data_IF_723635407657
#
_entry.id   IF_723635407657
#
_cell.length_a   1.000
_cell.length_b   1.000
_cell.length_c   1.000
_cell.angle_alpha   90.00
_cell.angle_beta   90.00
_cell.angle_gamma   90.00
#
_symmetry.space_group_name_H-M   'P 1'
#
loop_
_entity.id
_entity.type
_entity.pdbx_description
1 polymer ?
#
# COMPACT_ATOMS: atom_id res chain seq x y z
N UNK A 1 86.27 -4.34 44.86
CA UNK A 1 84.89 -4.34 44.90
C UNK A 1 84.63 -2.67 43.87
N UNK A 2 84.04 -3.38 42.71
CA UNK A 2 83.22 -2.65 41.61
C UNK A 2 82.27 -3.47 41.11
N UNK A 3 80.99 -3.37 41.16
CA UNK A 3 79.99 -3.52 40.18
C UNK A 3 79.95 -2.82 38.80
N UNK A 4 79.63 -3.96 38.07
CA UNK A 4 79.39 -4.03 36.48
C UNK A 4 78.06 -3.83 36.50
N UNK A 5 77.44 -2.51 36.27
CA UNK A 5 76.03 -2.60 35.85
C UNK A 5 75.43 -3.20 34.39
N UNK A 6 74.94 -3.82 33.77
CA UNK A 6 74.36 -4.57 32.94
C UNK A 6 72.87 -3.47 32.57
N UNK A 7 72.91 -2.61 31.62
CA UNK A 7 71.88 -2.47 31.49
C UNK A 7 70.72 -3.23 30.47
N UNK A 8 70.06 -3.77 30.60
CA UNK A 8 69.07 -4.52 29.96
C UNK A 8 68.09 -3.35 29.32
N UNK A 9 68.31 -3.20 27.36
CA UNK A 9 67.15 -2.50 26.59
C UNK A 9 65.95 -3.56 26.45
N UNK A 10 64.71 -2.92 27.40
CA UNK A 10 63.44 -4.03 26.83
C UNK A 10 63.39 -2.80 25.41
N UNK A 11 62.87 -3.62 24.13
CA UNK A 11 62.54 -3.00 23.24
C UNK A 11 61.03 -3.36 23.36
N UNK A 12 60.19 -2.52 23.87
CA UNK A 12 58.69 -2.17 23.72
C UNK A 12 58.31 -2.72 22.22
N UNK A 13 57.76 -3.77 21.86
CA UNK A 13 57.27 -4.19 20.56
C UNK A 13 55.48 -3.85 20.35
N UNK A 14 55.44 -2.39 20.63
CA UNK A 14 54.24 -2.08 20.05
C UNK A 14 53.28 -2.88 19.35
N UNK A 15 52.37 -3.97 20.15
CA UNK A 15 51.26 -4.70 19.34
C UNK A 15 50.64 -3.42 18.20
N UNK A 16 50.55 -2.77 17.25
CA UNK A 16 50.13 -2.53 16.42
C UNK A 16 48.29 -3.34 15.82
N UNK A 17 47.34 -2.73 16.33
CA UNK A 17 46.89 -3.76 16.49
C UNK A 17 46.07 -3.41 14.89
N UNK A 18 46.12 -4.58 14.72
CA UNK A 18 46.45 -4.92 13.07
C UNK A 18 44.69 -4.59 12.40
N UNK A 19 44.41 -4.02 11.50
CA UNK A 19 42.89 -3.32 11.42
C UNK A 19 42.85 -4.71 10.36
N UNK A 20 41.54 -5.05 10.98
CA UNK A 20 40.39 -6.03 10.31
C UNK A 20 40.74 -6.22 9.02
N UNK A 21 41.06 -7.34 8.56
CA UNK A 21 40.78 -7.68 6.50
C UNK A 21 39.82 -7.25 6.10
N UNK A 22 39.59 -5.92 5.42
CA UNK A 22 38.15 -5.57 4.85
C UNK A 22 37.62 -6.65 3.85
N UNK A 23 38.11 -7.66 3.35
CA UNK A 23 37.56 -8.82 2.68
C UNK A 23 37.07 -10.26 3.47
N UNK A 24 37.73 -10.12 4.87
CA UNK A 24 37.57 -10.90 5.50
C UNK A 24 36.41 -10.50 6.79
N UNK A 25 36.16 -9.09 6.47
CA UNK A 25 35.10 -8.73 7.61
C UNK A 25 33.76 -8.61 6.47
N UNK A 26 34.10 -8.25 5.30
CA UNK A 26 32.83 -8.89 4.18
C UNK A 26 32.42 -10.03 4.08
N UNK A 27 33.09 -11.22 4.09
CA UNK A 27 32.88 -12.59 3.49
C UNK A 27 32.27 -13.22 4.95
N UNK A 28 32.39 -12.72 6.22
CA UNK A 28 32.47 -13.04 7.49
C UNK A 28 30.69 -12.27 7.83
N UNK A 29 30.78 -11.26 7.29
CA UNK A 29 29.62 -10.55 8.29
C UNK A 29 28.29 -9.85 6.89
N UNK A 30 29.24 -9.46 6.12
CA UNK A 30 28.14 -9.10 4.67
C UNK A 30 27.75 -9.89 3.61
N UNK A 31 28.64 -10.90 3.33
CA UNK A 31 27.84 -11.88 2.59
C UNK A 31 27.05 -12.89 3.29
N UNK A 32 26.71 -13.34 3.90
CA UNK A 32 25.94 -14.00 4.38
C UNK A 32 24.55 -13.27 4.72
N UNK A 33 24.58 -11.78 4.54
CA UNK A 33 23.09 -10.99 4.43
C UNK A 33 22.95 -11.52 3.07
N UNK A 34 23.85 -10.67 1.77
CA UNK A 34 23.49 -10.77 0.99
C UNK A 34 22.47 -12.06 0.47
N UNK A 35 23.83 -13.50 1.10
CA UNK A 35 22.56 -14.84 0.41
C UNK A 35 21.32 -14.88 1.19
N UNK A 36 21.17 -14.51 2.47
CA UNK A 36 19.66 -14.33 3.46
C UNK A 36 18.94 -14.75 2.52
N UNK A 37 17.97 -15.11 2.64
CA UNK A 37 16.44 -15.33 1.80
C UNK A 37 15.88 -14.47 2.85
N UNK A 38 15.56 -14.07 3.73
CA UNK A 38 15.13 -13.22 4.90
C UNK A 38 15.19 -11.84 4.01
N UNK A 39 14.45 -10.80 4.26
CA UNK A 39 14.21 -9.36 3.36
C UNK A 39 14.90 -8.27 4.73
N UNK A 40 15.79 -7.80 4.21
CA UNK A 40 16.49 -6.48 5.44
C UNK A 40 15.78 -5.50 5.38
N UNK A 41 16.51 -4.80 6.51
CA UNK A 41 15.99 -3.43 7.03
C UNK A 41 15.01 -2.67 5.85
N UNK A 42 15.42 -2.38 5.30
CA UNK A 42 15.08 -1.93 4.25
C UNK A 42 13.63 -2.01 3.66
N UNK A 43 13.41 -3.58 3.22
CA UNK A 43 12.01 -3.63 3.49
C UNK A 43 10.95 -3.34 4.29
N UNK A 44 11.30 -2.98 5.62
CA UNK A 44 10.19 -1.97 6.57
C UNK A 44 9.41 -0.75 5.93
N UNK A 45 10.49 0.01 5.11
CA UNK A 45 9.88 1.29 4.45
C UNK A 45 9.83 1.34 3.23
N UNK A 46 10.17 0.23 2.33
CA UNK A 46 10.09 0.14 0.95
C UNK A 46 8.99 -1.42 0.20
N UNK A 47 8.79 -1.80 1.43
CA UNK A 47 8.04 -2.93 0.99
C UNK A 47 8.35 -4.58 -0.05
N UNK A 48 9.96 -4.45 -0.07
CA UNK A 48 11.02 -5.17 -0.62
C UNK A 48 10.81 -4.63 -2.04
N UNK A 49 10.91 -3.46 -2.55
CA UNK A 49 11.43 -2.84 -3.99
C UNK A 49 12.67 -2.53 -3.68
N UNK A 50 13.12 -1.67 -2.72
CA UNK A 50 14.56 -2.12 -2.05
C UNK A 50 14.92 -2.99 -0.79
N UNK A 51 16.01 -3.80 -1.14
CA UNK A 51 16.39 -4.59 -0.18
C UNK A 51 17.79 -3.83 -0.21
N UNK A 52 18.81 -4.05 1.05
CA UNK A 52 19.88 -4.04 1.71
C UNK A 52 21.16 -4.89 0.31
N UNK A 53 20.40 -5.94 -0.16
CA UNK A 53 21.59 -6.90 -0.78
C UNK A 53 21.36 -6.18 -2.73
N UNK A 54 20.78 -5.71 -2.83
CA UNK A 54 20.99 -4.73 -4.22
C UNK A 54 22.19 -3.87 -4.37
N UNK A 55 22.48 -3.12 -3.09
CA UNK A 55 23.96 -2.25 -2.44
C UNK A 55 25.32 -3.46 -2.09
N UNK A 56 24.93 -4.72 -1.93
CA UNK A 56 26.46 -5.62 -2.13
C UNK A 56 26.59 -6.27 -3.70
N UNK A 57 27.70 -6.31 -3.79
CA UNK A 57 28.27 -6.85 -5.04
C UNK A 57 29.07 -7.72 -4.95
N UNK A 58 29.22 -8.73 -5.67
CA UNK A 58 29.91 -9.91 -5.59
C UNK A 58 31.31 -10.35 -4.90
N UNK A 59 32.27 -8.99 -4.73
CA UNK A 59 33.62 -8.62 -3.76
C UNK A 59 33.29 -7.65 -3.00
N UNK A 60 34.45 -7.57 -1.83
CA UNK A 60 34.51 -6.30 -0.95
C UNK A 60 34.85 -5.02 -1.36
N UNK A 61 35.94 -5.00 -2.41
CA UNK A 61 36.71 -3.98 -3.42
C UNK A 61 35.15 -3.36 -4.07
N UNK A 62 34.62 -4.32 -4.89
CA UNK A 62 33.43 -3.62 -5.80
C UNK A 62 32.57 -3.10 -5.21
N UNK A 63 31.84 -3.55 -3.81
CA UNK A 63 31.17 -3.24 -3.22
C UNK A 63 31.21 -2.27 -2.37
N UNK A 64 32.36 -1.56 -1.82
CA UNK A 64 33.06 -0.65 -1.29
C UNK A 64 33.36 0.35 -2.26
N UNK A 65 33.97 0.43 -3.50
CA UNK A 65 33.73 1.76 -4.74
C UNK A 65 32.51 1.76 -5.15
N UNK A 66 32.03 1.34 -5.23
CA UNK A 66 30.20 1.64 -5.26
C UNK A 66 29.31 2.54 -4.56
N UNK A 67 29.37 1.88 -3.13
CA UNK A 67 28.81 2.93 -2.41
C UNK A 67 29.89 3.90 -2.08
N UNK A 68 30.86 4.07 -2.25
CA UNK A 68 32.02 5.10 -2.32
C UNK A 68 31.75 6.03 -3.15
N UNK A 69 32.02 5.58 -4.21
CA UNK A 69 32.00 6.51 -5.51
C UNK A 69 29.86 7.28 -5.65
N UNK A 70 28.82 6.43 -4.94
CA UNK A 70 27.54 7.01 -4.89
C UNK A 70 27.78 8.08 -3.72
N UNK A 71 28.67 8.07 -2.74
CA UNK A 71 28.49 9.14 -1.71
C UNK A 71 28.11 8.22 -0.49
N UNK A 72 27.58 7.22 -0.35
CA UNK A 72 26.99 6.27 0.71
C UNK A 72 27.84 5.80 1.64
N UNK A 73 29.50 6.18 1.67
CA UNK A 73 30.25 5.97 2.68
C UNK A 73 30.75 7.12 2.74
N UNK A 74 31.37 7.25 3.86
CA UNK A 74 31.95 8.72 4.37
C UNK A 74 33.71 8.24 4.72
N UNK A 75 34.85 8.42 4.03
CA UNK A 75 36.05 7.74 4.69
C UNK A 75 36.75 8.26 5.64
N UNK A 76 36.24 9.52 5.86
CA UNK A 76 36.94 10.46 7.22
C UNK A 76 36.31 9.95 8.21
N UNK A 77 35.08 9.72 8.43
CA UNK A 77 34.04 9.56 9.41
C UNK A 77 33.10 8.41 8.80
N UNK A 78 33.59 7.08 8.86
CA UNK A 78 32.74 6.32 8.53
C UNK A 78 32.08 5.64 9.71
N UNK A 79 31.62 6.26 10.63
CA UNK A 79 30.63 6.11 11.27
C UNK A 79 29.41 6.68 11.04
N UNK A 80 30.08 8.20 10.13
CA UNK A 80 28.60 9.08 10.05
C UNK A 80 28.17 8.68 8.27
N UNK A 81 28.37 7.58 7.60
CA UNK A 81 28.15 7.19 6.10
C UNK A 81 26.64 7.14 6.22
N UNK A 82 26.43 7.02 5.11
CA UNK A 82 25.00 7.61 4.96
C UNK A 82 23.83 6.64 4.49
N UNK A 83 25.07 5.27 4.41
CA UNK A 83 24.06 4.31 4.72
C UNK A 83 24.07 3.41 6.02
N UNK A 84 24.70 3.43 6.66
CA UNK A 84 24.58 3.25 8.37
C UNK A 84 23.39 4.23 8.94
N UNK A 85 23.21 5.04 8.28
CA UNK A 85 22.03 6.27 8.77
C UNK A 85 20.65 5.58 8.22
N UNK A 86 20.80 4.97 6.96
CA UNK A 86 19.73 3.88 6.21
C UNK A 86 19.27 3.42 6.75
N UNK A 87 20.20 2.13 7.22
CA UNK A 87 20.21 0.86 7.91
C UNK A 87 19.28 1.31 9.53
N UNK A 88 19.61 2.27 10.11
CA UNK A 88 19.44 2.87 10.81
C UNK A 88 18.08 2.97 11.39
N UNK A 89 17.46 4.19 10.04
CA UNK A 89 16.29 4.19 9.76
C UNK A 89 15.23 3.37 10.43
N UNK A 90 14.17 3.46 11.12
CA UNK A 90 12.76 3.19 11.88
C UNK A 90 12.93 1.52 12.74
N UNK A 91 14.08 2.09 13.58
CA UNK A 91 14.64 1.41 14.62
C UNK A 91 13.28 1.73 15.60
N UNK A 92 13.25 2.30 16.06
CA UNK A 92 11.60 3.21 17.16
C UNK A 92 10.72 2.93 16.75
N UNK A 93 10.48 3.00 15.17
CA UNK A 93 9.26 2.73 14.86
C UNK A 93 8.28 1.52 15.05
N UNK A 94 7.19 1.99 15.67
CA UNK A 94 6.21 1.16 16.03
C UNK A 94 5.43 -0.05 15.12
N UNK A 95 5.54 0.23 14.00
CA UNK A 95 5.42 -0.57 12.71
C UNK A 95 5.93 -2.35 12.68
N UNK A 96 6.99 -2.53 13.82
CA UNK A 96 8.08 -3.17 13.67
C UNK A 96 7.00 -4.63 13.99
N UNK A 97 6.82 -5.47 12.40
CA UNK A 97 6.98 -7.11 12.46
C UNK A 97 7.10 -7.30 10.64
N UNK A 98 7.19 -6.38 9.73
CA UNK A 98 7.83 -6.45 8.61
C UNK A 98 8.64 -7.27 8.57
N UNK A 99 9.77 -7.50 9.30
CA UNK A 99 11.27 -8.21 9.48
C UNK A 99 11.24 -8.89 10.79
N UNK A 100 12.25 -9.45 11.10
CA UNK A 100 12.59 -9.93 12.13
C UNK A 100 13.33 -9.30 13.51
N UNK A 101 13.23 -9.94 14.63
CA UNK A 101 13.72 -9.19 15.83
C UNK A 101 15.65 -9.15 15.32
N UNK A 102 16.04 -8.01 15.40
CA UNK A 102 17.68 -8.22 15.55
C UNK A 102 18.01 -7.72 14.42
N UNK A 103 17.45 -8.10 13.28
CA UNK A 103 18.09 -8.00 11.88
C UNK A 103 18.46 -6.75 11.42
N UNK A 104 17.54 -5.45 11.63
CA UNK A 104 18.34 -4.26 11.14
C UNK A 104 19.83 -4.26 12.43
N UNK A 105 19.92 -4.26 13.53
CA UNK A 105 21.24 -3.86 14.60
C UNK A 105 22.43 -5.20 13.75
N UNK A 106 22.48 -6.10 13.25
CA UNK A 106 22.90 -7.42 12.61
C UNK A 106 23.68 -6.71 11.28
N UNK A 107 22.86 -6.00 10.69
CA UNK A 107 22.95 -5.08 9.30
C UNK A 107 24.23 -4.37 9.82
N UNK A 108 23.05 -3.20 10.82
CA UNK A 108 24.44 -2.10 11.30
C UNK A 108 25.78 -2.44 11.80
N UNK A 109 25.89 -3.29 12.48
CA UNK A 109 27.01 -3.86 13.07
C UNK A 109 27.74 -4.51 11.68
N UNK A 110 27.14 -5.49 10.92
CA UNK A 110 28.19 -6.06 9.74
C UNK A 110 28.82 -4.34 8.97
N UNK A 111 27.57 -3.84 8.42
CA UNK A 111 28.09 -2.78 7.49
C UNK A 111 29.30 -2.00 8.49
N UNK A 112 28.72 -1.25 9.48
CA UNK A 112 29.61 -0.43 10.67
C UNK A 112 31.38 -0.83 10.65
N UNK A 113 31.12 -2.44 10.78
CA UNK A 113 32.64 -2.92 10.96
C UNK A 113 33.37 -3.28 9.75
N UNK A 114 32.94 -2.94 8.65
CA UNK A 114 33.25 -3.51 7.04
C UNK A 114 33.45 -1.94 6.71
N UNK A 115 32.73 -1.05 7.14
CA UNK A 115 33.03 0.27 6.57
C UNK A 115 34.69 0.84 7.03
N UNK A 116 34.42 0.64 8.08
CA UNK A 116 35.50 0.97 9.28
C UNK A 116 37.06 -0.10 8.59
N UNK A 117 36.92 -1.08 8.42
CA UNK A 117 37.99 -1.83 7.81
C UNK A 117 38.34 -1.23 6.50
N UNK A 118 37.51 -1.29 5.71
CA UNK A 118 37.58 -0.54 4.26
C UNK A 118 38.17 1.13 4.39
N UNK A 119 37.98 1.52 5.52
CA UNK A 119 38.64 3.21 5.45
C UNK A 119 39.87 2.63 6.45
N UNK A 120 40.38 1.94 6.87
CA UNK A 120 41.49 1.70 7.58
C UNK A 120 42.81 1.38 6.31
N UNK A 121 41.97 0.66 5.31
CA UNK A 121 43.11 -0.04 4.19
C UNK A 121 43.19 1.17 3.42
N UNK A 122 44.60 1.33 3.27
CA UNK A 122 45.58 2.83 2.38
C UNK A 122 45.08 2.08 0.79
N UNK A 123 45.15 1.32 0.48
CA UNK A 123 44.85 0.83 -1.13
C UNK A 123 43.03 1.06 -1.48
N UNK A 124 42.37 0.62 -0.77
CA UNK A 124 41.20 0.74 -1.08
C UNK A 124 40.90 2.43 -0.69
N UNK A 125 41.23 3.16 -0.09
CA UNK A 125 41.32 4.58 -0.04
C UNK A 125 41.58 5.37 -1.07
N UNK A 126 43.11 5.16 -1.50
CA UNK A 126 43.65 5.38 -2.87
C UNK A 126 43.10 4.97 -4.09
N UNK A 127 42.15 4.09 -4.28
CA UNK A 127 41.58 3.28 -5.55
C UNK A 127 40.97 4.26 -6.24
N UNK A 128 41.52 4.91 -7.45
CA UNK A 128 40.59 5.17 -8.76
C UNK A 128 39.57 4.41 -9.25
N UNK A 129 39.67 3.12 -9.37
CA UNK A 129 39.04 2.46 -10.13
C UNK A 129 37.51 2.77 -10.29
N UNK A 130 37.19 2.13 -11.68
CA UNK A 130 35.94 3.10 -11.98
C UNK A 130 35.11 2.00 -11.05
N UNK A 131 33.85 2.03 -10.30
CA UNK A 131 33.12 1.48 -9.83
C UNK A 131 32.22 0.53 -10.30
N UNK A 132 31.62 -0.91 -10.12
CA UNK A 132 30.75 -1.24 -11.12
C UNK A 132 29.59 -0.54 -10.78
N UNK A 133 28.55 -0.60 -11.87
CA UNK A 133 27.30 -0.05 -11.16
C UNK A 133 26.35 -0.80 -10.14
N UNK A 134 25.56 -0.49 -8.93
CA UNK A 134 24.92 -1.04 -8.23
C UNK A 134 23.81 -1.10 -9.06
N UNK A 135 23.01 -2.21 -8.73
CA UNK A 135 21.02 -2.02 -9.70
C UNK A 135 20.16 -1.60 -9.01
N UNK A 136 20.63 -0.38 -8.39
CA UNK A 136 19.14 0.54 -7.73
C UNK A 136 18.33 0.52 -8.51
N UNK A 137 16.98 0.64 -8.52
CA UNK A 137 16.03 0.93 -9.54
C UNK A 137 15.74 2.27 -9.40
N UNK A 138 15.20 2.36 -10.53
CA UNK A 138 14.52 4.04 -10.98
C UNK A 138 13.71 4.75 -9.60
N UNK A 139 14.11 5.94 -9.84
CA UNK A 139 13.49 6.36 -8.21
C UNK A 139 12.38 7.06 -8.19
N UNK A 140 11.59 6.89 -9.39
CA UNK A 140 10.04 6.40 -9.58
C UNK A 140 9.61 5.29 -8.74
N UNK A 141 10.30 4.34 -9.06
CA UNK A 141 10.12 2.57 -8.53
C UNK A 141 10.17 2.53 -7.23
N UNK A 142 11.34 3.58 -6.99
CA UNK A 142 11.74 3.41 -5.48
C UNK A 142 10.71 3.76 -4.67
N UNK A 143 10.14 5.20 -5.24
CA UNK A 143 8.95 6.25 -4.68
C UNK A 143 7.79 5.45 -4.64
N UNK A 144 7.35 4.60 -5.56
CA UNK A 144 6.01 4.24 -5.70
C UNK A 144 6.17 2.98 -4.28
N UNK A 145 6.65 2.13 -4.63
CA UNK A 145 7.27 1.27 -3.31
C UNK A 145 6.99 1.52 -1.92
N UNK A 146 7.36 2.88 -1.38
CA UNK A 146 7.63 3.26 -0.29
C UNK A 146 6.00 2.77 0.57
N UNK A 147 6.12 2.49 1.93
CA UNK A 147 4.95 2.18 2.73
C UNK A 147 4.12 3.32 2.49
N UNK A 148 4.52 4.34 3.00
CA UNK A 148 3.59 5.89 2.92
C UNK A 148 2.49 5.94 1.86
N UNK A 149 3.42 5.35 -0.21
CA UNK A 149 2.69 5.79 -1.18
C UNK A 149 1.44 4.43 -1.10
N UNK A 150 2.13 3.25 -0.47
CA UNK A 150 1.32 1.64 -0.44
C UNK A 150 -0.05 1.99 0.29
N UNK A 151 0.40 2.78 1.45
CA UNK A 151 -0.61 3.19 2.18
C UNK A 151 -1.31 4.44 1.94
N UNK A 152 -1.60 5.14 1.15
CA UNK A 152 -1.67 5.94 0.67
C UNK A 152 -2.85 5.36 -0.53
N UNK A 153 -2.11 4.29 -1.20
CA UNK A 153 -3.41 3.26 -1.94
C UNK A 153 -4.09 2.62 -0.98
N UNK A 154 -3.97 1.92 -0.28
CA UNK A 154 -4.91 1.62 0.40
C UNK A 154 -6.16 2.10 1.12
N UNK A 155 -5.46 3.57 1.72
CA UNK A 155 -6.47 4.33 2.14
C UNK A 155 -7.31 4.92 0.49
N UNK A 156 -6.67 5.10 0.31
CA UNK A 156 -7.48 5.72 -1.54
C UNK A 156 -8.35 4.28 -1.75
N UNK A 157 -8.09 3.09 -1.86
CA UNK A 157 -8.90 1.86 -1.90
C UNK A 157 -9.66 1.50 -1.12
N UNK A 158 -8.79 0.64 -0.76
CA UNK A 158 -9.44 -0.71 0.19
C UNK A 158 -10.58 0.41 1.54
N UNK A 159 -9.41 1.02 2.03
CA UNK A 159 -10.57 1.96 3.44
C UNK A 159 -11.30 2.70 2.93
N UNK A 160 -11.14 3.17 1.87
CA UNK A 160 -12.69 4.09 1.22
C UNK A 160 -13.69 2.97 1.27
N UNK A 161 -13.67 2.01 0.82
CA UNK A 161 -14.53 0.64 0.53
C UNK A 161 -15.04 -0.20 1.96
N UNK A 162 -14.33 0.26 3.19
CA UNK A 162 -14.72 -0.12 4.50
C UNK A 162 -16.25 -0.38 4.82
N UNK A 163 -17.25 0.40 4.43
CA UNK A 163 -18.69 0.29 4.50
C UNK A 163 -19.19 -1.41 4.21
N UNK A 164 -18.74 -2.03 3.47
CA UNK A 164 -18.95 -3.29 3.24
C UNK A 164 -18.81 -4.68 3.83
N UNK A 165 -17.80 -3.73 4.68
CA UNK A 165 -17.13 -5.01 5.52
C UNK A 165 -17.18 -5.04 7.22
N UNK A 166 -17.11 -3.21 7.63
CA UNK A 166 -16.28 -3.05 9.24
C UNK A 166 -17.59 -3.09 9.75
N UNK A 167 -19.18 -3.23 9.26
CA UNK A 167 -19.84 -3.76 10.44
C UNK A 167 -19.38 -5.00 11.36
N UNK A 168 -19.08 -5.60 10.73
CA UNK A 168 -18.67 -7.15 11.22
C UNK A 168 -16.84 -7.22 11.59
N UNK A 169 -16.22 -6.45 10.71
CA UNK A 169 -14.73 -6.18 11.21
C UNK A 169 -13.77 -5.37 11.30
N UNK A 170 -14.55 -4.31 12.32
CA UNK A 170 -13.83 -3.28 13.01
C UNK A 170 -13.45 -3.45 13.96
N UNK A 171 -12.57 -3.21 14.83
CA UNK A 171 -12.05 -3.77 16.09
C UNK A 171 -12.63 -2.63 17.18
N UNK A 172 -13.86 -3.08 18.30
CA UNK A 172 -13.92 -2.39 18.96
C UNK A 172 -15.65 -2.16 18.75
N UNK A 173 -16.12 -2.64 17.91
CA UNK A 173 -17.36 -2.56 17.47
C UNK A 173 -18.07 -3.05 18.09
N UNK A 174 -19.38 -3.34 18.73
CA UNK A 174 -20.48 -4.39 19.51
C UNK A 174 -20.52 -5.93 18.67
N UNK A 175 -20.84 -5.59 17.15
CA UNK A 175 -20.51 -6.50 16.61
C UNK A 175 -19.77 -7.39 15.70
N UNK A 176 -18.30 -6.46 15.93
CA UNK A 176 -16.91 -7.12 15.59
C UNK A 176 -16.44 -8.10 17.01
N UNK A 177 -16.76 -7.15 18.58
CA UNK A 177 -16.60 -8.33 19.44
C UNK A 177 -17.26 -9.59 19.76
N UNK A 178 -18.57 -9.49 19.26
CA UNK A 178 -19.14 -10.39 18.76
C UNK A 178 -18.72 -11.29 17.84
N UNK A 179 -18.60 -11.09 17.27
CA UNK A 179 -17.74 -12.28 16.52
C UNK A 179 -16.10 -12.32 16.33
N UNK A 180 -15.63 -11.83 17.30
CA UNK A 180 -14.37 -12.09 17.79
C UNK A 180 -14.39 -13.52 18.88
N UNK A 181 -15.33 -13.02 19.66
CA UNK A 181 -16.07 -14.23 20.79
C UNK A 181 -15.78 -15.39 20.03
N UNK A 182 -16.78 -15.77 18.74
CA UNK A 182 -17.36 -16.47 18.30
C UNK A 182 -15.87 -17.55 17.43
N UNK A 183 -15.05 -16.66 16.54
CA UNK A 183 -14.55 -16.98 15.35
C UNK A 183 -13.05 -16.43 15.97
N UNK A 184 -12.95 -16.03 17.36
CA UNK A 184 -11.64 -15.52 17.23
C UNK A 184 -11.02 -13.95 16.50
N UNK A 185 -9.82 -13.32 16.98
CA UNK A 185 -9.68 -12.17 17.03
C UNK A 185 -9.06 -11.74 15.75
N UNK A 186 -8.97 -12.60 14.78
CA UNK A 186 -8.72 -12.57 12.95
C UNK A 186 -9.76 -11.96 12.15
N UNK A 187 -10.99 -11.89 13.11
CA UNK A 187 -12.63 -11.48 12.51
C UNK A 187 -11.90 -9.99 12.38
N UNK A 188 -11.43 -9.08 13.88
CA UNK A 188 -11.00 -7.98 13.48
C UNK A 188 -9.94 -7.40 13.03
N UNK A 189 -10.14 -7.22 11.39
CA UNK A 189 -8.73 -7.37 10.82
C UNK A 189 -8.88 -5.28 10.50
N UNK A 190 -10.03 -4.76 10.32
CA UNK A 190 -10.15 -3.07 10.52
C UNK A 190 -9.64 -2.84 11.93
N UNK A 191 -8.40 -2.54 12.22
CA UNK A 191 -7.96 -1.94 13.09
C UNK A 191 -8.56 -0.68 13.41
N UNK A 192 -8.30 -0.45 14.80
CA UNK A 192 -8.87 1.06 15.39
C UNK A 192 -8.08 2.20 14.84
N UNK A 193 -6.18 1.81 15.01
CA UNK A 193 -5.32 2.57 14.40
C UNK A 193 -5.51 3.20 13.16
N UNK A 194 -6.74 2.95 12.38
CA UNK A 194 -6.97 3.42 10.87
C UNK A 194 -6.44 2.24 9.95
N UNK A 195 -6.05 3.12 8.63
CA UNK A 195 -6.20 2.41 7.27
C UNK A 195 -4.33 1.59 7.19
N UNK A 196 -3.04 2.57 8.15
CA UNK A 196 -2.22 2.18 7.79
C UNK A 196 -2.05 0.60 9.00
N UNK A 197 -2.59 1.06 10.35
CA UNK A 197 -2.32 -0.39 10.97
C UNK A 197 -3.07 -1.61 10.53
N UNK A 198 -4.18 -1.04 9.55
CA UNK A 198 -5.10 -2.06 9.08
C UNK A 198 -4.04 -2.62 7.98
N UNK A 199 -3.81 -2.01 6.94
CA UNK A 199 -3.09 -2.36 5.79
C UNK A 199 -1.52 -3.37 6.35
N UNK A 200 -0.86 -2.53 7.65
CA UNK A 200 -0.08 -3.66 7.86
C UNK A 200 -0.15 -5.22 8.75
N UNK A 201 -1.03 -4.82 9.27
CA UNK A 201 -1.87 -6.62 9.68
C UNK A 201 -2.45 -7.22 8.36
N UNK A 202 -2.59 -6.34 7.64
CA UNK A 202 -3.17 -7.19 6.25
C UNK A 202 -1.97 -8.03 5.64
N UNK A 203 -1.03 -6.64 5.31
CA UNK A 203 0.33 -7.58 4.81
C UNK A 203 1.11 -8.79 5.60
N UNK A 204 1.01 -8.67 7.42
CA UNK A 204 1.36 -9.73 8.08
C UNK A 204 0.60 -10.81 8.52
N UNK A 205 -0.68 -10.93 7.62
CA UNK A 205 -1.68 -12.10 7.53
C UNK A 205 -1.61 -12.95 6.93
N UNK A 206 -2.02 -13.88 7.19
CA UNK A 206 -2.62 -14.70 5.97
C UNK A 206 -3.67 -14.92 5.18
N UNK A 207 -4.47 -13.36 5.14
CA UNK A 207 -5.53 -13.34 4.48
C UNK A 207 -4.98 -13.01 2.98
N UNK A 208 -3.72 -12.85 2.15
CA UNK A 208 -3.37 -12.58 0.88
C UNK A 208 -2.62 -13.74 0.80
N UNK A 209 -2.91 -13.66 -0.13
CA UNK A 209 -1.83 -14.77 -1.00
C UNK A 209 -1.64 -14.02 -2.50
N UNK A 210 0.38 -13.49 -1.94
CA UNK A 210 0.64 -12.65 -2.77
C UNK A 210 1.74 -13.23 -3.82
N UNK A 211 1.40 -14.81 -3.92
CA UNK A 211 1.81 -15.76 -4.89
C UNK A 211 0.46 -15.82 -6.33
N UNK A 212 -0.77 -15.37 -5.86
CA UNK A 212 -2.03 -16.22 -6.61
C UNK A 212 -2.82 -14.58 -5.84
N UNK A 213 -2.84 -13.29 -6.46
CA UNK A 213 -3.73 -12.85 -5.30
C UNK A 213 -5.45 -12.94 -5.49
N UNK A 214 -5.89 -13.92 -6.31
CA UNK A 214 -7.07 -14.03 -6.66
C UNK A 214 -7.46 -15.22 -5.56
N UNK A 215 -6.65 -15.90 -5.09
CA UNK A 215 -6.52 -16.61 -4.40
C UNK A 215 -7.17 -16.23 -2.52
N UNK A 216 -6.64 -14.29 -2.59
CA UNK A 216 -6.55 -14.22 -1.47
C UNK A 216 -8.12 -14.45 -0.58
N UNK A 217 -8.17 -14.79 0.76
CA UNK A 217 -9.12 -14.95 1.69
C UNK A 217 -10.35 -13.98 1.65
N UNK A 218 -8.93 -12.63 1.93
CA UNK A 218 -9.70 -11.21 1.31
C UNK A 218 -10.78 -10.70 -0.13
N UNK A 219 -10.22 -11.61 -0.77
CA UNK A 219 -11.27 -11.52 -1.67
C UNK A 219 -12.27 -12.37 -1.98
N UNK A 220 -11.60 -14.08 -2.01
CA UNK A 220 -12.88 -15.12 -1.75
C UNK A 220 -13.97 -15.12 -1.27
N UNK A 221 -14.15 -14.74 0.34
CA UNK A 221 -14.69 -14.70 0.70
C UNK A 221 -16.07 -13.45 0.66
N UNK A 222 -15.85 -12.38 0.57
CA UNK A 222 -16.92 -11.46 0.38
C UNK A 222 -17.11 -11.80 -1.38
N UNK A 223 -16.53 -12.29 -1.79
CA UNK A 223 -16.99 -13.14 -3.36
C UNK A 223 -18.11 -14.68 -3.42
N UNK A 224 -18.10 -14.70 -1.93
CA UNK A 224 -19.00 -16.51 -1.97
C UNK A 224 -17.98 -17.49 -2.45
N UNK A 225 -16.71 -17.10 -2.46
CA UNK A 225 -15.93 -18.43 -3.19
C UNK A 225 -15.38 -18.97 -1.86
N UNK A 226 -15.62 -18.81 -1.09
CA UNK A 226 -15.51 -19.59 0.25
C UNK A 226 -16.39 -19.10 1.08
N UNK A 227 -17.01 -20.12 2.87
CA UNK A 227 -18.03 -19.51 3.31
C UNK A 227 -17.15 -18.03 4.49
N UNK A 228 -18.04 -17.25 3.98
CA UNK A 228 -17.98 -15.92 4.82
C UNK A 228 -18.80 -15.58 6.06
N UNK A 229 -19.47 -16.27 6.41
CA UNK A 229 -20.59 -15.99 7.37
C UNK A 229 -22.05 -14.76 7.40
N UNK A 230 -21.47 -13.73 6.61
CA UNK A 230 -21.52 -12.73 6.43
C UNK A 230 -22.10 -12.46 5.02
N UNK A 231 -22.40 -13.50 4.58
CA UNK A 231 -23.17 -13.50 2.86
C UNK A 231 -22.34 -12.61 1.92
N UNK A 232 -22.57 -12.52 0.71
CA UNK A 232 -21.68 -11.57 -0.72
C UNK A 232 -21.54 -10.18 -0.55
N UNK A 233 -20.55 -10.07 -0.46
CA UNK A 233 -20.27 -8.53 -0.26
C UNK A 233 -19.24 -7.85 -1.95
N UNK A 234 -18.95 -8.62 -2.25
CA UNK A 234 -18.41 -8.16 -3.90
C UNK A 234 -19.07 -9.16 -5.05
N UNK A 235 -19.08 -8.51 -6.32
CA UNK A 235 -18.98 -9.48 -7.23
C UNK A 235 -17.82 -8.85 -7.77
N UNK A 236 -17.48 -9.77 -8.80
CA UNK A 236 -16.38 -9.92 -10.07
C UNK A 236 -16.36 -8.59 -10.74
N UNK A 237 -15.85 -7.86 -10.99
CA UNK A 237 -15.78 -6.59 -11.56
C UNK A 237 -16.31 -5.08 -10.77
N UNK A 238 -16.99 -5.22 -9.24
CA UNK A 238 -17.48 -4.27 -8.58
C UNK A 238 -16.30 -2.95 -8.29
N UNK A 239 -16.77 -2.55 -7.67
CA UNK A 239 -15.93 -0.98 -6.97
C UNK A 239 -15.27 -1.76 -5.93
N UNK A 240 -15.87 -2.46 -5.20
CA UNK A 240 -15.10 -3.30 -4.00
C UNK A 240 -13.82 -4.45 -4.57
N UNK A 241 -14.23 -5.41 -5.40
CA UNK A 241 -13.45 -6.08 -5.76
C UNK A 241 -12.33 -5.20 -6.20
N UNK A 242 -12.48 -4.64 -7.28
CA UNK A 242 -11.47 -3.91 -8.10
C UNK A 242 -10.39 -3.44 -7.15
N UNK A 243 -11.09 -2.60 -5.88
CA UNK A 243 -10.28 -1.97 -5.48
C UNK A 243 -9.25 -2.73 -4.40
N UNK A 244 -9.81 -4.06 -4.06
CA UNK A 244 -9.13 -5.02 -2.84
C UNK A 244 -8.48 -5.99 -3.88
N UNK A 245 -8.64 -6.12 -5.48
CA UNK A 245 -7.98 -6.80 -6.32
C UNK A 245 -6.98 -5.70 -6.70
N UNK A 246 -7.09 -5.21 -7.00
CA UNK A 246 -6.07 -4.12 -7.51
C UNK A 246 -4.58 -3.69 -6.67
N UNK A 247 -5.41 -3.50 -5.56
CA UNK A 247 -4.49 -3.03 -4.19
C UNK A 247 -3.59 -4.28 -4.12
N UNK A 248 -3.78 -5.68 -3.90
CA UNK A 248 -3.74 -6.68 -3.61
C UNK A 248 -2.28 -7.00 -4.51
N UNK A 249 -2.68 -6.85 -6.18
CA UNK A 249 -1.78 -7.43 -7.47
C UNK A 249 -0.97 -6.18 -7.58
N UNK A 250 -1.06 -5.18 -6.96
CA UNK A 250 0.01 -3.94 -7.07
C UNK A 250 1.17 -4.35 -5.55
N UNK A 251 0.43 -5.01 -4.34
CA UNK A 251 1.16 -4.66 -3.37
C UNK A 251 2.33 -6.18 -3.53
N UNK A 252 1.12 -7.76 -4.37
CA UNK A 252 2.20 -8.55 -4.65
C UNK A 252 3.73 -8.14 -5.86
N UNK A 253 3.08 -7.41 -6.60
CA UNK A 253 4.23 -6.75 -7.96
C UNK A 253 5.38 -6.09 -6.89
N UNK A 254 5.09 -5.58 -5.92
CA UNK A 254 5.80 -4.41 -5.45
C UNK A 254 6.88 -5.65 -4.66
N UNK A 255 6.22 -6.43 -4.34
CA UNK A 255 6.67 -7.55 -2.71
C UNK A 255 7.83 -8.87 -3.51
N UNK A 256 7.37 -8.82 -4.97
CA UNK A 256 7.81 -9.97 -5.99
C UNK A 256 8.89 -8.62 -6.80
N UNK A 257 9.15 -7.23 -6.46
CA UNK A 257 10.32 -7.09 -7.36
C UNK A 257 9.72 -6.60 -8.74
N UNK A 258 8.92 -7.34 -9.32
CA UNK A 258 8.51 -6.65 -11.07
C UNK A 258 8.33 -5.33 -11.29
N UNK A 259 8.06 -4.59 -10.55
CA UNK A 259 8.57 -3.21 -11.20
C UNK A 259 9.83 -2.62 -11.70
N UNK A 260 10.71 -2.91 -12.33
CA UNK A 260 12.18 -2.56 -13.45
C UNK A 260 12.00 -1.05 -13.65
N UNK A 261 11.26 -0.20 -13.94
CA UNK A 261 11.13 0.96 -14.55
C UNK A 261 10.03 1.40 -14.45
N UNK A 262 9.86 2.77 -14.54
CA UNK A 262 8.93 3.58 -14.05
C UNK A 262 7.31 3.27 -15.28
N UNK A 263 7.43 3.44 -16.43
CA UNK A 263 6.71 2.96 -17.59
C UNK A 263 5.75 1.04 -16.58
N UNK A 264 6.60 0.64 -15.85
CA UNK A 264 5.87 -0.68 -15.38
C UNK A 264 4.56 -0.50 -14.16
N UNK A 265 4.88 0.53 -14.03
CA UNK A 265 4.16 1.08 -12.71
C UNK A 265 2.84 1.51 -12.68
N UNK A 266 1.50 0.96 -12.00
CA UNK A 266 0.20 0.93 -12.24
C UNK A 266 -0.30 2.40 -12.25
N UNK A 267 -1.09 2.75 -13.21
CA UNK A 267 -1.34 4.56 -13.53
C UNK A 267 -1.63 4.76 -12.68
N UNK A 268 -1.61 6.19 -12.65
CA UNK A 268 -1.93 7.11 -10.97
C UNK A 268 -3.08 7.10 -11.43
N UNK A 269 -3.40 7.16 -9.58
CA UNK A 269 -4.93 7.47 -9.43
C UNK A 269 -5.63 8.82 -10.20
N UNK A 270 -6.45 8.94 -10.66
CA UNK A 270 -6.81 10.26 -11.20
C UNK A 270 -8.07 10.84 -10.06
N UNK A 271 -8.72 10.42 -9.02
CA UNK A 271 -9.38 10.66 -7.63
C UNK A 271 -9.08 9.80 -6.98
N UNK A 272 -9.41 10.95 -5.84
CA UNK A 272 -8.83 10.47 -4.07
C UNK A 272 -10.89 9.90 -3.82
N UNK A 273 -10.52 8.70 -3.14
CA UNK A 273 -12.15 8.37 -2.70
C UNK A 273 -11.98 8.36 -1.17
N UNK A 274 -13.18 8.46 -1.14
CA UNK A 274 -13.48 8.47 0.36
C UNK A 274 -14.85 7.85 0.82
N UNK A 275 -14.86 7.20 1.67
CA UNK A 275 -16.02 6.33 2.27
C UNK A 275 -17.24 7.32 2.90
N UNK A 276 -18.37 7.32 2.80
CA UNK A 276 -19.34 7.86 3.78
C UNK A 276 -20.00 6.70 3.88
N UNK A 277 -21.31 7.34 4.83
CA UNK A 277 -22.14 6.94 5.12
C UNK A 277 -23.27 7.35 4.41
N UNK A 278 -23.42 8.20 3.55
CA UNK A 278 -24.53 8.33 2.60
C UNK A 278 -25.06 7.44 2.03
N UNK A 279 -26.44 6.94 1.93
CA UNK A 279 -26.96 5.66 1.33
C UNK A 279 -27.80 6.95 -0.08
N UNK A 280 -27.70 5.86 -1.21
CA UNK A 280 -28.83 5.77 -2.29
C UNK A 280 -29.48 4.72 -2.82
N UNK A 281 -30.66 5.26 -3.07
CA UNK A 281 -31.56 3.77 -3.24
C UNK A 281 -32.22 4.63 -4.54
N UNK A 282 -32.15 3.34 -5.04
CA UNK A 282 -32.98 3.49 -6.23
C UNK A 282 -34.61 2.18 -6.93
N UNK A 283 -35.55 2.88 -6.43
CA UNK A 283 -36.81 2.23 -6.45
C UNK A 283 -37.03 1.99 -7.85
N UNK A 284 -37.82 0.83 -8.21
CA UNK A 284 -38.72 0.27 -9.46
C UNK A 284 -37.59 0.18 -10.48
N UNK A 285 -36.20 -0.44 -10.11
CA UNK A 285 -35.69 -1.01 -10.85
C UNK A 285 -36.13 -1.27 -11.68
N UNK A 286 -35.72 -1.51 -13.35
CA UNK A 286 -36.49 -2.18 -14.72
C UNK A 286 -36.23 -3.59 -14.36
N UNK A 287 -36.99 -4.84 -14.80
CA UNK A 287 -36.79 -6.12 -13.93
C UNK A 287 -36.08 -6.58 -14.89
N UNK A 288 -35.21 -6.30 -16.44
CA UNK A 288 -34.00 -6.61 -17.36
C UNK A 288 -33.11 -6.02 -16.15
N UNK A 289 -32.68 -5.35 -15.56
CA UNK A 289 -31.49 -4.80 -14.40
C UNK A 289 -31.04 -5.95 -13.48
N UNK A 290 -31.94 -7.15 -13.43
CA UNK A 290 -32.39 -7.94 -12.10
C UNK A 290 -30.83 -8.89 -12.11
N UNK A 291 -30.34 -8.70 -11.00
CA UNK A 291 -28.97 -10.09 -11.18
C UNK A 291 -27.70 -9.18 -12.24
N UNK A 292 -28.11 -7.98 -12.35
CA UNK A 292 -26.65 -7.32 -13.50
C UNK A 292 -26.35 -6.40 -12.32
N UNK A 293 -24.85 -6.08 -12.06
CA UNK A 293 -24.03 -5.08 -11.88
C UNK A 293 -24.35 -3.62 -12.00
N UNK A 294 -24.84 -2.42 -11.43
CA UNK A 294 -25.47 -1.96 -11.59
C UNK A 294 -24.34 -0.48 -10.99
N UNK A 295 -24.03 0.58 -11.37
CA UNK A 295 -23.25 1.47 -11.11
C UNK A 295 -24.26 3.28 -11.10
N UNK A 296 -24.14 3.90 -10.26
CA UNK A 296 -24.76 5.02 -9.91
C UNK A 296 -23.65 6.41 -9.55
N UNK A 297 -23.32 7.05 -10.65
CA UNK A 297 -22.50 8.48 -10.61
C UNK A 297 -22.89 9.27 -9.85
N UNK A 298 -22.94 10.14 -9.11
CA UNK A 298 -23.72 11.21 -8.87
C UNK A 298 -22.53 12.23 -9.16
N UNK A 299 -23.38 13.50 -10.20
CA UNK A 299 -22.79 15.25 -9.87
C UNK A 299 -23.70 15.87 -9.70
N UNK A 300 -22.72 16.77 -8.57
CA UNK A 300 -23.40 18.19 -8.44
C UNK A 300 -24.19 18.90 -9.11
N UNK A 301 -25.09 19.53 -8.90
CA UNK A 301 -25.22 21.05 -9.64
C UNK A 301 -24.28 22.20 -9.07
N UNK A 302 -23.69 22.90 -9.74
CA UNK A 302 -22.86 24.13 -10.11
C UNK A 302 -23.86 25.00 -9.89
N UNK A 303 -24.09 25.80 -9.58
CA UNK A 303 -25.49 27.03 -9.44
C UNK A 303 -24.20 28.02 -10.21
N UNK A 304 -23.31 28.25 -9.94
CA UNK A 304 -22.65 29.81 -10.76
C UNK A 304 -22.52 29.68 -12.01
N UNK A 305 -22.15 28.27 -12.23
CA UNK A 305 -22.22 27.80 -13.48
C UNK A 305 -23.31 27.47 -14.15
N UNK A 306 -24.31 27.43 -13.88
CA UNK A 306 -25.58 27.07 -14.42
C UNK A 306 -25.66 25.35 -15.06
N UNK A 307 -24.62 24.61 -14.62
CA UNK A 307 -24.41 23.05 -15.19
C UNK A 307 -24.10 22.12 -14.23
N UNK A 308 -24.14 20.79 -14.53
CA UNK A 308 -23.69 19.73 -13.96
C UNK A 308 -22.38 19.77 -13.90
N UNK A 309 -21.55 19.58 -12.85
CA UNK A 309 -20.89 19.36 -12.11
C UNK A 309 -19.52 18.30 -13.66
N UNK A 310 -18.70 18.39 -14.64
CA UNK A 310 -17.96 17.46 -15.19
C UNK A 310 -17.70 15.99 -14.88
N UNK A 311 -17.07 16.57 -13.87
CA UNK A 311 -17.00 15.03 -13.11
C UNK A 311 -18.06 14.12 -11.93
N UNK A 312 -17.77 12.90 -11.70
CA UNK A 312 -18.80 12.74 -10.45
C UNK A 312 -18.62 13.32 -9.37
N UNK A 313 -18.97 13.26 -8.37
CA UNK A 313 -18.65 13.75 -6.83
C UNK A 313 -19.01 12.59 -5.79
N UNK A 314 -19.60 11.71 -6.79
CA UNK A 314 -19.69 10.47 -5.67
C UNK A 314 -20.39 9.05 -6.55
N UNK A 315 -19.70 8.21 -6.41
CA UNK A 315 -19.95 6.77 -6.98
C UNK A 315 -20.20 5.54 -5.74
N UNK A 316 -21.22 4.67 -6.67
CA UNK A 316 -21.71 3.13 -6.19
C UNK A 316 -21.66 2.37 -6.87
N UNK A 317 -21.62 1.07 -6.71
CA UNK A 317 -21.97 -0.05 -7.74
C UNK A 317 -22.14 -1.29 -6.74
N UNK A 318 -23.62 -1.64 -7.29
CA UNK A 318 -23.86 -3.12 -6.55
C UNK A 318 -24.73 -4.10 -7.35
N UNK A 319 -24.89 -5.32 -7.22
CA UNK A 319 -26.15 -5.90 -8.20
C UNK A 319 -27.40 -5.40 -7.51
N UNK A 320 -27.81 -5.45 -8.20
CA UNK A 320 -29.80 -5.08 -8.31
C UNK A 320 -30.10 -6.34 -8.04
N UNK A 321 -30.90 -6.02 -6.38
CA UNK A 321 -30.89 -7.57 -5.67
C UNK A 321 -32.80 -7.51 -5.71
N UNK A 322 -33.33 -8.51 -4.97
CA UNK A 322 -34.68 -8.96 -5.09
C UNK A 322 -35.50 -9.00 -6.51
N UNK A 323 -34.91 -10.04 -7.40
CA UNK A 323 -35.96 -9.70 -8.93
C UNK A 323 -35.66 -8.55 -9.48
N UNK A 324 -34.74 -7.52 -9.07
CA UNK A 324 -35.03 -6.53 -10.15
C UNK A 324 -35.90 -5.22 -9.24
N UNK A 325 -35.98 -5.60 -8.17
CA UNK A 325 -37.26 -4.39 -7.36
C UNK A 325 -36.21 -3.26 -6.62
N UNK A 326 -35.36 -3.15 -6.41
CA UNK A 326 -34.47 -2.10 -5.96
C UNK A 326 -33.14 -2.51 -5.89
N UNK A 327 -32.29 -1.85 -5.99
CA UNK A 327 -30.66 -1.06 -5.60
C UNK A 327 -30.36 -0.08 -4.98
N UNK A 328 -29.91 -0.99 -3.92
CA UNK A 328 -29.05 0.30 -2.67
C UNK A 328 -28.10 0.21 -2.27
N UNK A 329 -26.88 0.98 -1.58
CA UNK A 329 -25.54 1.18 -0.91
C UNK A 329 -25.27 2.21 -0.45
N UNK A 330 -24.48 2.23 0.00
CA UNK A 330 -23.61 3.46 0.61
C UNK A 330 -22.73 4.35 -0.77
N UNK A 331 -22.16 5.80 -0.70
CA UNK A 331 -21.61 6.36 -1.32
C UNK A 331 -20.23 6.40 -1.05
N UNK A 332 -19.32 6.27 -2.31
CA UNK A 332 -18.60 6.63 -2.14
C UNK A 332 -17.55 8.06 -2.90
N UNK A 333 -17.62 8.79 -1.90
CA UNK A 333 -16.88 10.31 -2.37
C UNK A 333 -15.95 10.62 -3.49
N UNK A 334 -15.88 11.18 -3.99
CA UNK A 334 -14.99 11.59 -5.10
C UNK A 334 -14.58 13.10 -5.11
N UNK A 335 -12.98 13.38 -5.15
CA UNK A 335 -12.51 14.77 -5.01
C UNK A 335 -10.97 14.33 -5.67
N UNK A 336 -11.30 15.61 -6.91
CA UNK A 336 -9.62 15.23 -7.72
C UNK A 336 -8.68 15.75 -6.23
N UNK A 337 -7.24 15.29 -6.25
CA UNK A 337 -6.74 15.38 -5.83
C UNK A 337 -5.78 16.80 -5.48
N UNK A 338 -5.70 16.68 -4.15
CA UNK A 338 -5.30 17.93 -3.80
C UNK A 338 -6.28 19.41 -4.13
N UNK A 339 -7.76 19.38 -4.17
CA UNK A 339 -8.62 20.02 -3.96
C UNK A 339 -9.39 20.36 -3.20
N UNK A 340 -9.47 21.45 -2.81
CA UNK A 340 -10.18 22.02 -1.24
C UNK A 340 -11.20 20.62 -0.88
N UNK A 341 -12.03 20.42 -1.33
CA UNK A 341 -12.97 19.06 -1.17
C UNK A 341 -12.26 18.27 -0.45
N UNK A 342 -11.35 17.62 -1.26
CA UNK A 342 -10.21 16.34 -1.01
C UNK A 342 -9.42 16.76 0.74
N UNK A 343 -8.91 18.10 0.44
CA UNK A 343 -8.36 18.47 2.15
C UNK A 343 -9.01 18.29 2.95
N UNK A 344 -10.56 19.30 2.88
CA UNK A 344 -11.89 19.27 3.87
C UNK A 344 -11.87 17.74 4.62
N UNK A 345 -12.72 16.81 3.39
CA UNK A 345 -12.37 15.30 3.83
C UNK A 345 -11.69 14.64 4.49
N UNK A 346 -10.28 14.88 3.69
CA UNK A 346 -8.92 14.17 4.33
C UNK A 346 -9.05 14.92 5.82
N UNK A 347 -9.10 15.95 6.29
CA UNK A 347 -9.14 16.60 7.51
C UNK A 347 -10.36 16.57 8.24
N UNK A 348 -11.41 15.69 8.19
CA UNK A 348 -12.83 15.96 8.84
C UNK A 348 -13.77 14.39 8.19
N UNK A 349 -15.17 14.60 8.50
CA UNK A 349 -15.71 13.90 8.12
C UNK A 349 -16.41 13.84 6.81
N UNK A 350 -16.17 12.83 5.80
CA UNK A 350 -16.50 13.02 4.15
C UNK A 350 -17.48 13.05 4.34
N UNK A 351 -18.43 14.32 3.69
CA UNK A 351 -19.93 14.24 3.53
C UNK A 351 -20.31 15.32 2.04
N UNK A 352 -21.25 14.72 1.25
CA UNK A 352 -22.00 15.39 0.32
C UNK A 352 -23.08 16.59 1.06
N UNK A 353 -23.05 17.85 0.46
CA UNK A 353 -23.65 18.97 1.05
C UNK A 353 -24.77 19.06 -0.01
N UNK A 354 -26.37 19.04 1.17
CA UNK A 354 -27.21 19.54 0.53
C UNK A 354 -27.20 20.15 -0.57
N UNK A 355 -28.31 19.62 -1.48
CA UNK A 355 -28.56 20.25 -2.97
C UNK A 355 -29.35 19.60 -3.91
N UNK A 356 -29.31 20.12 -5.40
CA UNK A 356 -29.14 19.48 -6.42
C UNK A 356 -28.24 18.64 -7.43
N UNK A 357 -28.59 17.30 -7.29
CA UNK A 357 -28.05 16.39 -7.91
C UNK A 357 -28.18 15.51 -9.50
N UNK A 358 -27.63 15.17 -9.95
CA UNK A 358 -28.00 14.06 -11.73
C UNK A 358 -27.22 12.57 -10.97
N UNK A 359 -28.09 12.00 -10.50
CA UNK A 359 -27.63 10.47 -10.82
C UNK A 359 -27.46 9.73 -12.51
N UNK A 360 -26.27 9.73 -12.74
CA UNK A 360 -25.98 8.91 -13.90
C UNK A 360 -25.65 7.17 -13.94
N UNK A 361 -27.07 6.29 -14.63
CA UNK A 361 -27.04 4.99 -14.46
C UNK A 361 -26.42 4.26 -15.60
N UNK A 362 -25.40 3.26 -14.90
CA UNK A 362 -25.17 2.18 -15.87
C UNK A 362 -25.23 0.58 -15.51
N UNK A 363 -25.25 0.19 -16.10
CA UNK A 363 -26.24 -1.46 -16.08
C UNK A 363 -25.20 -2.60 -16.57
N UNK A 364 -24.42 -3.43 -16.69
CA UNK A 364 -23.46 -4.43 -17.39
C UNK A 364 -24.69 -5.37 -17.61
N UNK A 365 -25.63 -5.57 -19.18
CA UNK A 365 -26.86 -6.26 -19.56
C UNK A 365 -25.72 -6.84 -20.12
N UNK A 366 -24.56 -6.70 -20.30
CA UNK A 366 -23.91 -8.10 -20.81
C UNK A 366 -22.87 -9.48 -20.46
N UNK A 367 -22.75 -8.71 -18.90
CA UNK A 367 -21.92 -9.44 -17.73
C UNK A 367 -20.27 -9.16 -18.54
N UNK A 368 -19.90 -7.76 -19.10
CA UNK A 368 -18.77 -7.42 -19.50
C UNK A 368 -17.57 -7.46 -18.82
N UNK A 369 -18.24 -6.69 -17.47
CA UNK A 369 -17.54 -5.95 -16.19
C UNK A 369 -16.97 -7.38 -15.39
N UNK A 370 -18.55 -8.40 -15.47
CA UNK A 370 -18.13 -9.84 -14.34
C UNK A 370 -17.06 -10.55 -15.32
N UNK A 371 -16.84 -10.35 -16.70
CA UNK A 371 -15.92 -11.27 -17.71
C UNK A 371 -14.39 -10.75 -17.46
N UNK A 372 -14.46 -9.35 -17.75
CA UNK A 372 -13.69 -8.53 -17.62
C UNK A 372 -13.90 -7.04 -16.85
N UNK A 373 -13.03 -7.51 -15.34
CA UNK A 373 -13.43 -6.61 -14.30
C UNK A 373 -12.63 -5.30 -14.45
N UNK A 374 -11.77 -5.57 -15.32
CA UNK A 374 -10.92 -3.74 -15.43
C UNK A 374 -11.47 -3.32 -16.93
N UNK A 375 -12.69 -3.54 -17.20
CA UNK A 375 -13.22 -2.90 -17.83
C UNK A 375 -13.87 -1.49 -17.72
N UNK A 376 -13.63 -0.40 -18.56
CA UNK A 376 -14.33 0.77 -18.01
C UNK A 376 -16.30 0.78 -18.30
N UNK A 377 -16.80 1.38 -17.92
CA UNK A 377 -18.19 1.97 -18.47
C UNK A 377 -18.01 2.27 -19.76
N UNK A 378 -19.06 1.40 -20.74
CA UNK A 378 -18.92 2.19 -21.80
C UNK A 378 -20.05 3.02 -22.25
N UNK A 379 -20.54 3.81 -23.57
CA UNK A 379 -21.56 4.23 -23.82
C UNK A 379 -23.57 3.28 -23.74
N UNK A 380 -22.41 1.99 -23.94
CA UNK A 380 -24.01 1.06 -24.55
C UNK A 380 -24.47 0.34 -23.05
N UNK A 381 -23.31 0.56 -21.78
CA UNK A 381 -23.67 0.21 -20.50
C UNK A 381 -24.86 1.63 -19.84
N UNK A 382 -24.68 2.85 -20.43
CA UNK A 382 -25.75 3.45 -19.99
C UNK A 382 -26.98 3.49 -20.04
N UNK A 383 -27.58 3.88 -19.31
CA UNK A 383 -29.01 3.09 -19.34
C UNK A 383 -30.01 4.45 -18.71
N UNK A 384 -29.21 5.86 -18.37
CA UNK A 384 -29.96 7.19 -18.37
C UNK A 384 -29.61 8.18 -16.94
N UNK A 385 -29.77 9.32 -17.05
CA UNK A 385 -29.83 9.59 -15.65
C UNK A 385 -31.51 10.34 -15.28
N UNK A 386 -31.16 10.59 -14.06
CA UNK A 386 -32.18 11.34 -13.07
C UNK A 386 -31.95 12.07 -11.94
N UNK A 387 -32.39 13.37 -11.98
CA UNK A 387 -32.47 14.10 -11.25
C UNK A 387 -32.75 13.72 -9.67
N UNK A 388 -32.37 14.25 -8.84
CA UNK A 388 -32.76 14.13 -7.05
C UNK A 388 -31.70 15.19 -6.19
N UNK A 389 -33.25 15.91 -5.38
CA UNK A 389 -32.72 16.93 -4.47
C UNK A 389 -32.58 16.55 -3.26
N UNK A 390 -31.28 16.23 -2.21
CA UNK A 390 -30.97 15.44 -1.67
C UNK A 390 -30.19 16.36 -0.14
N UNK A 391 -30.71 15.80 1.05
CA UNK A 391 -29.61 16.62 2.27
C UNK A 391 -28.81 15.49 2.72
N UNK A 392 -28.78 14.32 1.57
CA UNK A 392 -27.91 13.27 2.38
C UNK A 392 -28.03 12.46 3.50
N UNK A 393 -29.13 12.30 4.20
CA UNK A 393 -28.82 11.71 5.01
C UNK A 393 -28.47 9.64 5.35
N UNK A 394 -27.76 10.00 6.49
CA UNK A 394 -26.94 8.67 6.81
C UNK A 394 -27.28 7.51 7.33
N UNK A 395 -26.97 6.31 6.89
CA UNK A 395 -27.78 5.36 7.57
C UNK A 395 -28.83 4.53 6.79
N UNK A 396 -28.42 3.16 6.77
CA UNK A 396 -29.55 2.28 5.95
C UNK A 396 -31.04 2.50 6.26
N UNK A 397 -31.54 3.28 7.62
CA UNK A 397 -33.02 3.64 7.44
C UNK A 397 -33.51 5.11 6.91
N UNK A 398 -32.51 5.38 6.28
CA UNK A 398 -32.49 7.07 5.47
C UNK A 398 -31.96 7.43 4.99
N UNK A 399 -32.26 7.06 3.38
CA UNK A 399 -32.02 7.24 2.07
C UNK A 399 -32.42 7.90 1.73
N UNK A 400 -31.48 8.43 0.50
CA UNK A 400 -31.75 9.42 -0.95
C UNK A 400 -32.45 8.34 -1.59
N UNK A 401 -33.82 8.72 -2.23
CA UNK A 401 -34.35 7.46 -3.07
C UNK A 401 -34.74 8.77 -3.96
N UNK A 402 -34.32 7.76 -5.16
CA UNK A 402 -34.67 8.16 -6.61
C UNK A 402 -35.54 6.95 -7.40
N UNK A 403 -36.21 7.34 -8.26
CA UNK A 403 -37.10 6.57 -9.25
C UNK A 403 -36.62 5.77 -10.48
N UNK A 404 -36.11 4.64 -10.32
CA UNK A 404 -35.56 4.31 -11.39
C UNK A 404 -36.36 4.12 -13.00
N UNK A 405 -37.42 3.84 -12.44
CA UNK A 405 -38.98 4.43 -14.04
C UNK A 405 -38.35 5.99 -14.47
N UNK A 406 -37.79 6.82 -13.56
CA UNK A 406 -37.67 7.85 -14.38
C UNK A 406 -36.07 8.40 -15.04
N UNK A 407 -35.38 7.13 -15.14
CA UNK A 407 -33.85 7.25 -15.73
C UNK A 407 -34.31 6.73 -17.17
N UNK A 408 -33.53 8.50 -17.84
CA UNK A 408 -34.00 8.68 -18.99
C UNK A 408 -32.24 8.91 -19.69
N UNK A 409 -32.24 8.65 -21.27
CA UNK A 409 -31.01 9.02 -21.71
C UNK A 409 -31.07 10.76 -22.24
N UNK A 410 -30.24 10.91 -21.71
CA UNK A 410 -30.17 12.70 -21.79
C UNK A 410 -30.01 13.48 -23.32
#
# INVERSE_FOLDING_TARGET
MRPLFALAVLAAVSQTARADDPVKVFEQRLLPIFKSPNPSSCVQCHLAAVDLKDYILPSSRDTFLALRDQGLIDLERPDDSRILKLIGRGKTDPGAKLIPAGVRDAEYAAFSAWIKACADDPQLKAAKAKAPALAVKPVEVVRHARADRVTESFASNVWAMRFRCMNCHTEGTPACDKHVKEHGERVAWFKRGGPEATMNYLLGSGLLDFSNPENSLLLRKPLGGVKHGGGIKFVTGDQGYRAFRGWIEDAAAVRAGKYAKAADLPPPERERRFGSEAWLKLTNTPPEWGDKLLQADVYAWDAAANKWEAAPVATSDRVVWGKGKAWQHTLTLLAAPGSERAKAWAAGKAALPAGKYLVRVYVDRAGAKAADWRRAWVPDDYAGAVEVESRWPEGYGSMTTADAARVRRE
#
